data_IF_459037927702
#
_entry.id   IF_459037927702
#
_cell.length_a   1.000
_cell.length_b   1.000
_cell.length_c   1.000
_cell.angle_alpha   90.00
_cell.angle_beta   90.00
_cell.angle_gamma   90.00
#
_symmetry.space_group_name_H-M   'P 1'
#
loop_
_entity.id
_entity.type
_entity.pdbx_description
1 polymer ?
#
# COMPACT_ATOMS: atom_id res chain seq x y z
N UNK A 1 -7.05 35.44 7.98
CA UNK A 1 -6.99 33.52 7.10
C UNK A 1 -6.72 32.58 7.63
N UNK A 2 -7.65 31.26 8.52
CA UNK A 2 -7.81 30.43 8.61
C UNK A 2 -7.16 29.45 8.18
N UNK A 3 -5.75 29.22 8.34
CA UNK A 3 -4.88 28.12 7.23
C UNK A 3 -5.59 26.89 7.74
N UNK A 4 -5.80 25.92 6.54
CA UNK A 4 -6.10 24.53 6.64
C UNK A 4 -4.87 24.02 6.48
N UNK A 5 -4.20 23.04 7.29
CA UNK A 5 -3.46 22.24 7.51
C UNK A 5 -3.01 21.09 7.26
N UNK A 6 -3.42 20.01 6.28
CA UNK A 6 -3.27 18.52 6.25
C UNK A 6 -2.26 17.53 6.41
N UNK A 7 -1.62 16.87 6.99
CA UNK A 7 -0.97 15.57 7.18
C UNK A 7 -0.60 14.14 6.83
N UNK A 8 -0.24 13.62 6.18
CA UNK A 8 -0.21 12.32 5.95
C UNK A 8 1.61 12.07 6.60
N UNK A 9 1.74 10.64 6.82
CA UNK A 9 3.60 9.61 7.10
C UNK A 9 3.58 8.75 6.13
N UNK A 10 4.85 8.52 5.80
CA UNK A 10 4.51 7.64 5.44
C UNK A 10 6.52 6.62 6.21
N UNK A 11 6.55 5.51 5.84
CA UNK A 11 7.81 4.86 6.56
C UNK A 11 8.40 4.00 5.44
N UNK A 12 10.15 4.03 5.91
CA UNK A 12 11.00 3.39 4.84
C UNK A 12 10.62 1.95 4.84
N UNK A 13 11.26 0.85 4.02
CA UNK A 13 10.96 -0.73 3.97
C UNK A 13 11.43 -0.91 4.98
N UNK A 14 12.53 -0.32 5.38
CA UNK A 14 13.07 -0.66 6.77
C UNK A 14 12.60 -0.75 8.19
N UNK A 15 11.30 0.19 8.47
CA UNK A 15 10.53 -0.06 9.42
C UNK A 15 9.99 -1.06 10.08
N UNK A 16 9.54 -1.67 10.92
CA UNK A 16 9.22 -3.39 11.60
C UNK A 16 7.99 -4.14 10.66
N UNK A 17 6.81 -3.05 10.64
CA UNK A 17 5.82 -3.64 9.76
C UNK A 17 6.03 -3.49 8.71
N UNK A 18 6.76 -2.48 7.65
CA UNK A 18 6.78 -2.74 6.37
C UNK A 18 8.03 -3.94 6.60
N UNK A 19 8.67 -4.76 6.94
CA UNK A 19 9.69 -5.82 6.57
C UNK A 19 8.82 -6.92 6.72
N UNK A 20 7.23 -6.67 7.57
CA UNK A 20 6.86 -8.01 7.90
C UNK A 20 5.53 -8.07 6.50
N UNK A 21 5.43 -7.02 5.85
CA UNK A 21 4.61 -6.87 4.49
C UNK A 21 5.36 -7.39 3.58
N UNK A 22 6.32 -6.82 3.40
CA UNK A 22 7.73 -7.45 2.51
C UNK A 22 7.78 -8.75 2.64
N UNK A 23 8.02 -9.31 3.29
CA UNK A 23 8.20 -10.80 3.92
C UNK A 23 6.77 -11.64 3.28
N UNK A 24 5.93 -11.23 4.12
CA UNK A 24 4.69 -11.45 3.37
C UNK A 24 3.73 -11.91 1.78
N UNK A 25 4.39 -10.58 0.96
CA UNK A 25 4.23 -10.49 -0.42
C UNK A 25 5.49 -11.33 -0.87
N UNK A 26 6.64 -11.40 -0.32
CA UNK A 26 7.76 -12.40 -1.03
C UNK A 26 7.30 -13.41 -1.31
N UNK A 27 6.43 -13.95 -0.04
CA UNK A 27 6.05 -15.69 0.26
C UNK A 27 4.93 -16.01 -0.79
N UNK A 28 4.24 -14.65 -1.12
CA UNK A 28 2.91 -14.94 -1.70
C UNK A 28 3.16 -14.80 -3.30
N UNK A 29 4.44 -14.16 -3.25
CA UNK A 29 4.76 -14.00 -4.85
C UNK A 29 5.83 -15.14 -5.46
N UNK A 30 6.22 -15.67 -4.68
CA UNK A 30 6.98 -17.00 -4.71
C UNK A 30 6.31 -18.09 -5.15
N UNK A 31 4.93 -18.30 -4.59
CA UNK A 31 4.13 -19.19 -4.44
C UNK A 31 3.25 -18.95 -5.92
N UNK A 32 2.76 -17.46 -5.99
CA UNK A 32 1.96 -17.46 -7.20
C UNK A 32 3.07 -17.43 -8.78
N UNK A 33 4.30 -17.59 -8.95
CA UNK A 33 5.28 -17.54 -9.81
C UNK A 33 5.26 -19.42 -9.94
N UNK A 34 4.43 -20.33 -9.05
CA UNK A 34 4.51 -21.38 -9.31
C UNK A 34 3.04 -22.14 -9.66
N UNK A 35 2.32 -21.58 -8.58
CA UNK A 35 0.90 -22.38 -9.04
C UNK A 35 -0.07 -20.82 -8.85
N UNK A 36 -0.63 -19.67 -9.93
CA UNK A 36 -1.50 -19.16 -9.94
C UNK A 36 -2.37 -19.07 -9.54
N UNK A 37 -2.80 -19.87 -9.13
CA UNK A 37 -4.44 -20.09 -8.14
C UNK A 37 -4.70 -20.21 -6.88
N UNK A 38 -2.93 -20.70 -6.01
CA UNK A 38 -3.19 -20.88 -4.96
C UNK A 38 -3.84 -19.48 -4.06
N UNK A 39 -4.46 -20.28 -2.95
CA UNK A 39 -5.30 -19.61 -2.16
C UNK A 39 -3.97 -18.84 -1.09
N UNK A 40 -4.21 -18.00 -1.03
CA UNK A 40 -2.50 -17.14 0.51
C UNK A 40 -3.23 -16.26 1.17
N UNK A 41 -3.29 -16.37 2.35
CA UNK A 41 -3.49 -15.61 3.50
C UNK A 41 -2.58 -15.67 4.23
N UNK A 42 -1.34 -15.10 3.94
CA UNK A 42 0.17 -15.25 5.05
C UNK A 42 0.68 -14.03 5.50
N UNK A 43 0.40 -14.29 6.81
CA UNK A 43 1.20 -13.06 7.96
C UNK A 43 2.36 -13.32 8.42
N UNK A 44 2.68 -12.11 8.69
CA UNK A 44 4.56 -11.96 9.19
C UNK A 44 4.49 -11.32 10.46
N UNK A 45 4.70 -11.78 11.36
CA UNK A 45 5.39 -11.37 12.95
C UNK A 45 6.78 -11.20 12.89
N UNK A 46 7.75 -10.03 13.34
CA UNK A 46 9.06 -9.84 13.65
C UNK A 46 9.18 -9.27 14.64
N UNK A 47 10.18 -9.49 15.41
CA UNK A 47 10.78 -8.50 16.72
C UNK A 47 12.11 -9.12 16.82
N UNK A 48 12.94 -8.65 18.04
CA UNK A 48 13.86 -8.92 18.37
C UNK A 48 14.71 -10.39 18.05
N UNK A 49 15.16 -10.55 16.68
CA UNK A 49 15.86 -11.86 16.52
C UNK A 49 15.16 -12.97 15.71
N UNK A 50 13.75 -12.82 15.63
CA UNK A 50 13.13 -13.80 15.62
C UNK A 50 12.03 -12.67 14.54
N UNK A 51 11.64 -13.75 12.88
CA UNK A 51 10.30 -13.88 12.56
C UNK A 51 9.96 -15.26 12.45
N UNK A 52 8.37 -14.93 12.64
CA UNK A 52 7.02 -15.62 12.63
C UNK A 52 6.13 -15.44 11.03
N UNK A 53 6.32 -16.88 10.74
CA UNK A 53 4.93 -16.72 9.42
C UNK A 53 4.68 -17.54 10.03
N UNK A 54 2.87 -17.08 9.38
CA UNK A 54 1.89 -17.89 9.82
C UNK A 54 0.56 -17.37 8.92
N UNK A 55 -0.23 -18.27 8.97
CA UNK A 55 -1.51 -18.10 8.79
C UNK A 55 -1.73 -19.57 7.63
N UNK A 56 -2.91 -19.21 6.44
CA UNK A 56 -3.78 -20.33 5.72
C UNK A 56 -3.04 -20.30 4.05
N UNK A 57 -2.82 -21.34 3.73
CA UNK A 57 -2.25 -21.53 2.34
C UNK A 57 -2.71 -22.90 1.67
N UNK A 58 -3.53 -22.51 0.69
CA UNK A 58 -3.63 -23.98 -0.12
C UNK A 58 -3.17 -23.82 -1.78
N UNK A 59 -2.07 -24.53 -1.68
CA UNK A 59 -1.35 -24.58 -2.96
C UNK A 59 -0.35 -25.64 -3.41
N UNK A 60 -0.32 -26.17 -4.69
CA UNK A 60 0.54 -26.92 -5.29
C UNK A 60 1.99 -26.61 -5.31
N UNK A 61 2.77 -25.76 -5.12
CA UNK A 61 4.02 -25.07 -4.80
C UNK A 61 4.68 -25.39 -3.59
N UNK A 62 6.11 -25.50 -4.21
CA UNK A 62 6.75 -25.72 -2.74
C UNK A 62 7.76 -24.01 -2.84
N UNK A 63 7.86 -23.74 -1.97
CA UNK A 63 8.63 -22.68 -1.87
C UNK A 63 9.55 -22.53 -0.30
N UNK A 64 11.08 -22.59 -0.18
CA UNK A 64 11.71 -22.31 0.85
C UNK A 64 11.32 -20.95 1.38
N UNK A 65 10.75 -20.67 2.55
CA UNK A 65 10.11 -20.05 2.97
C UNK A 65 11.07 -19.26 4.05
N UNK A 66 12.25 -20.04 4.55
CA UNK A 66 13.36 -19.18 5.36
C UNK A 66 14.33 -18.42 4.37
N UNK A 67 14.19 -19.34 3.68
CA UNK A 67 15.54 -18.29 2.03
C UNK A 67 14.79 -17.12 1.99
N UNK A 68 13.68 -17.26 1.33
CA UNK A 68 12.46 -15.93 1.43
C UNK A 68 12.87 -15.12 2.44
N UNK A 69 12.69 -15.20 3.52
CA UNK A 69 12.57 -14.47 4.39
C UNK A 69 14.17 -13.87 4.79
N UNK A 70 15.33 -14.60 4.96
CA UNK A 70 16.15 -14.29 4.88
C UNK A 70 16.66 -13.45 3.74
N UNK A 71 16.32 -13.67 2.41
CA UNK A 71 16.69 -12.89 1.12
C UNK A 71 16.13 -11.37 1.42
N UNK A 72 14.91 -11.44 1.93
CA UNK A 72 14.17 -9.93 2.07
C UNK A 72 14.37 -9.21 3.15
N UNK A 73 14.74 -9.85 3.87
CA UNK A 73 15.88 -9.02 5.29
C UNK A 73 17.19 -8.80 4.83
N UNK A 74 17.61 -8.95 4.26
CA UNK A 74 19.00 -8.74 3.53
C UNK A 74 18.73 -8.01 2.69
N UNK A 75 17.93 -7.63 1.50
CA UNK A 75 17.50 -6.97 0.74
C UNK A 75 16.73 -5.30 1.25
N UNK A 76 16.21 -5.40 2.17
CA UNK A 76 15.87 -3.99 3.13
C UNK A 76 17.23 -3.77 3.77
N UNK A 77 18.08 -4.25 3.65
CA UNK A 77 19.41 -3.90 4.50
C UNK A 77 20.01 -4.18 6.12
N UNK A 78 19.41 -5.40 6.59
CA UNK A 78 19.37 -6.04 7.76
C UNK A 78 20.49 -6.58 7.83
N UNK A 79 21.55 -6.92 7.34
CA UNK A 79 22.63 -7.69 7.30
C UNK A 79 24.02 -7.06 8.32
N UNK A 80 24.95 -7.90 8.37
CA UNK A 80 26.59 -7.35 9.15
C UNK A 80 25.81 -7.89 10.85
N UNK A 81 25.04 -7.39 11.57
CA UNK A 81 24.34 -7.27 12.78
C UNK A 81 24.86 -5.83 12.91
N UNK A 82 24.84 -5.04 12.47
CA UNK A 82 25.39 -3.44 12.76
C UNK A 82 24.08 -2.59 13.24
N UNK A 83 22.77 -3.42 12.98
CA UNK A 83 21.19 -2.68 13.11
C UNK A 83 20.53 -3.51 14.38
N UNK A 84 21.24 -4.69 14.86
CA UNK A 84 21.09 -5.51 15.55
C UNK A 84 19.71 -6.87 15.36
N UNK A 85 18.88 -6.54 14.01
CA UNK A 85 18.82 -7.28 13.15
C UNK A 85 18.85 -7.61 12.02
N UNK A 86 19.15 -9.71 12.20
CA UNK A 86 20.22 -9.54 10.93
C UNK A 86 19.96 -10.78 10.05
N UNK A 87 19.77 -10.70 9.03
CA UNK A 87 19.18 -12.33 8.04
C UNK A 87 19.69 -13.45 8.42
N UNK A 88 21.29 -13.22 8.78
CA UNK A 88 21.69 -14.67 8.90
C UNK A 88 21.65 -15.38 10.25
N UNK A 89 21.51 -14.09 11.41
CA UNK A 89 21.12 -15.07 12.72
C UNK A 89 19.56 -15.10 13.21
N UNK A 90 19.16 -14.52 12.43
CA UNK A 90 17.46 -14.44 13.05
C UNK A 90 17.07 -15.83 12.84
N UNK A 91 16.01 -15.85 14.15
CA UNK A 91 15.07 -17.21 13.92
C UNK A 91 13.90 -17.15 12.76
N UNK A 92 13.72 -17.85 12.28
CA UNK A 92 12.47 -18.06 11.41
C UNK A 92 11.64 -19.71 11.85
N UNK A 93 10.59 -18.83 12.29
CA UNK A 93 9.53 -20.11 12.73
C UNK A 93 8.71 -20.16 11.56
N UNK A 94 8.07 -21.07 11.22
CA UNK A 94 6.52 -21.07 9.83
C UNK A 94 5.96 -22.17 10.49
N UNK A 95 4.67 -21.42 10.96
CA UNK A 95 2.91 -22.14 11.08
C UNK A 95 2.35 -21.66 10.06
N UNK A 96 2.11 -22.57 8.96
CA UNK A 96 1.14 -22.64 7.81
C UNK A 96 0.58 -23.27 7.77
N UNK A 97 -1.01 -23.20 7.77
CA UNK A 97 -1.90 -24.15 7.60
C UNK A 97 -2.74 -24.50 6.36
N UNK A 98 -3.24 -25.50 5.78
CA UNK A 98 -4.51 -24.86 5.12
C UNK A 98 -5.59 -24.30 5.33
N UNK A 99 -6.26 -23.78 4.34
CA UNK A 99 -7.45 -23.61 4.53
C UNK A 99 -8.52 -24.18 4.92
N UNK A 100 -9.49 -23.57 5.77
CA UNK A 100 -10.27 -24.51 6.16
C UNK A 100 -11.64 -25.01 5.09
N UNK A 101 -12.41 -26.07 5.08
CA UNK A 101 -12.71 -26.71 3.76
C UNK A 101 -14.45 -25.73 4.09
N UNK A 102 -14.72 -25.60 4.80
CA UNK A 102 -15.89 -24.60 5.01
C UNK A 102 -15.93 -23.26 4.50
N UNK A 103 -15.14 -22.95 4.65
CA UNK A 103 -14.65 -21.41 3.91
C UNK A 103 -14.49 -21.88 2.60
N UNK A 104 -13.32 -22.57 2.04
CA UNK A 104 -13.65 -23.23 0.97
C UNK A 104 -14.74 -23.09 -0.20
N UNK A 105 -15.92 -23.99 0.62
CA UNK A 105 -16.87 -24.28 -0.18
C UNK A 105 -18.19 -22.74 -0.50
N UNK A 106 -18.17 -21.66 0.80
CA UNK A 106 -18.70 -20.59 0.01
C UNK A 106 -17.87 -19.78 -0.85
N UNK A 107 -16.56 -20.05 -0.91
CA UNK A 107 -15.91 -18.98 -1.46
C UNK A 107 -16.02 -19.72 -3.37
N UNK A 108 -15.51 -20.90 -4.04
CA UNK A 108 -15.19 -21.48 -4.71
C UNK A 108 -16.61 -21.87 -5.74
N UNK A 109 -17.90 -21.96 -4.81
CA UNK A 109 -18.93 -21.38 -6.01
C UNK A 109 -19.78 -20.02 -5.21
N UNK A 110 -19.93 -19.33 -5.84
CA UNK A 110 -20.86 -18.24 -6.06
C UNK A 110 -22.13 -18.91 -5.44
N UNK A 111 -23.25 -17.65 -4.54
CA UNK A 111 -24.33 -18.14 -4.17
C UNK A 111 -25.62 -18.14 -5.37
N UNK A 112 -24.93 -16.74 -6.24
CA UNK A 112 -25.42 -16.68 -7.74
C UNK A 112 -25.51 -18.22 -8.57
N UNK A 113 -24.59 -18.90 -8.35
CA UNK A 113 -24.60 -20.06 -9.15
C UNK A 113 -25.34 -21.23 -8.44
N UNK A 114 -25.08 -21.45 -7.55
CA UNK A 114 -25.58 -22.27 -6.40
C UNK A 114 -27.59 -22.56 -6.44
N UNK A 115 -28.05 -21.02 -6.37
CA UNK A 115 -29.29 -20.71 -6.88
C UNK A 115 -29.89 -20.73 -8.11
N UNK A 116 -28.99 -20.65 -9.01
CA UNK A 116 -29.57 -20.32 -10.68
C UNK A 116 -29.55 -22.44 -11.08
N UNK A 117 -28.87 -22.58 -10.28
CA UNK A 117 -28.14 -24.28 -10.87
C UNK A 117 -27.79 -24.50 -12.37
N UNK A 118 -27.18 -23.66 -13.00
CA UNK A 118 -26.02 -23.05 -14.12
C UNK A 118 -24.77 -23.03 -13.23
N UNK A 119 -23.94 -23.87 -13.61
CA UNK A 119 -22.55 -24.13 -13.81
C UNK A 119 -22.08 -23.12 -14.55
N UNK A 120 -21.46 -21.69 -14.12
CA UNK A 120 -20.65 -21.05 -14.43
C UNK A 120 -19.31 -20.96 -13.37
N UNK A 121 -18.61 -21.58 -14.17
CA UNK A 121 -17.04 -21.47 -13.39
C UNK A 121 -16.18 -20.45 -13.61
N UNK A 122 -16.79 -19.67 -13.78
CA UNK A 122 -16.31 -18.26 -13.64
C UNK A 122 -16.82 -17.27 -12.40
N UNK A 123 -18.30 -17.69 -11.69
CA UNK A 123 -18.46 -16.63 -10.97
C UNK A 123 -18.02 -17.38 -9.37
N UNK A 124 -17.17 -16.60 -8.90
CA UNK A 124 -16.47 -17.26 -7.69
C UNK A 124 -17.09 -16.09 -6.48
N UNK A 125 -17.48 -16.88 -4.91
CA UNK A 125 -18.57 -15.56 -4.70
C UNK A 125 -17.10 -15.11 -3.72
N UNK A 126 -17.39 -13.66 -3.18
CA UNK A 126 -15.82 -13.09 -2.56
C UNK A 126 -15.56 -13.97 -1.09
N UNK A 127 -14.33 -13.84 -0.69
CA UNK A 127 -13.47 -14.66 0.23
C UNK A 127 -13.68 -13.98 1.61
N UNK A 128 -14.56 -13.00 1.43
CA UNK A 128 -14.96 -12.39 3.18
C UNK A 128 -15.95 -11.54 2.56
N UNK A 129 -16.90 -11.00 3.71
CA UNK A 129 -17.43 -9.44 4.04
C UNK A 129 -16.39 -8.41 4.26
N UNK A 130 -16.95 -7.18 3.45
CA UNK A 130 -15.86 -5.82 3.99
C UNK A 130 -16.62 -4.93 2.77
N UNK A 131 -15.82 -3.68 3.16
CA UNK A 131 -15.76 -2.13 2.47
C UNK A 131 -14.72 -2.20 2.28
N UNK A 132 -14.35 -1.38 0.67
CA UNK A 132 -13.04 -1.10 0.25
C UNK A 132 -13.67 0.39 -0.15
N UNK A 133 -12.15 1.15 -0.18
CA UNK A 133 -12.69 2.06 -0.68
C UNK A 133 -11.10 2.53 -1.75
N UNK A 134 -11.63 3.53 -2.82
CA UNK A 134 -11.11 3.85 -3.99
C UNK A 134 -10.89 5.38 -3.76
N UNK A 135 -9.63 6.19 -4.25
CA UNK A 135 -9.82 7.38 -3.90
C UNK A 135 -8.61 7.66 -5.50
N UNK A 136 -9.17 8.98 -5.68
CA UNK A 136 -8.56 10.11 -6.54
C UNK A 136 -8.54 11.36 -6.59
N UNK A 137 -7.10 11.85 -6.90
CA UNK A 137 -7.73 13.55 -6.82
C UNK A 137 -6.78 14.04 -7.86
N UNK A 138 -6.97 15.43 -8.08
CA UNK A 138 -6.05 16.33 -9.35
C UNK A 138 -5.12 16.91 -8.54
N UNK A 139 -4.88 16.67 -6.98
CA UNK A 139 -3.77 17.47 -6.60
C UNK A 139 -2.10 17.23 -7.11
N UNK A 140 -2.01 15.62 -7.70
CA UNK A 140 -0.51 15.19 -8.17
C UNK A 140 -1.12 14.50 -9.62
N UNK A 141 0.35 14.32 -10.39
CA UNK A 141 -0.01 13.80 -11.59
C UNK A 141 -0.04 12.40 -11.53
N UNK A 142 0.45 11.83 -10.64
CA UNK A 142 -0.63 10.40 -9.78
C UNK A 142 -1.53 10.10 -9.72
N UNK A 143 -2.26 11.66 -9.60
CA UNK A 143 -3.65 11.61 -9.13
C UNK A 143 -3.96 11.23 -7.42
N UNK A 144 -2.69 11.21 -6.95
CA UNK A 144 -3.00 11.22 -5.29
C UNK A 144 -2.59 12.53 -4.56
N UNK A 145 -2.95 12.32 -2.88
CA UNK A 145 -3.06 13.30 -2.38
C UNK A 145 -1.45 13.90 -2.01
N UNK A 146 -1.09 15.22 -2.36
CA UNK A 146 0.00 15.56 -1.78
C UNK A 146 0.61 15.27 -0.81
N UNK A 147 0.25 15.10 0.39
CA UNK A 147 0.84 14.45 1.31
C UNK A 147 1.40 13.81 2.01
N UNK A 148 0.51 12.49 1.04
CA UNK A 148 0.90 11.37 1.27
C UNK A 148 1.71 10.90 0.01
N UNK A 149 1.88 11.61 -1.52
CA UNK A 149 2.65 11.09 -2.29
C UNK A 149 3.82 11.98 -1.99
N UNK A 150 4.01 12.88 -0.94
CA UNK A 150 5.53 13.67 -0.56
C UNK A 150 5.74 13.01 0.00
N UNK A 151 5.36 12.18 1.12
CA UNK A 151 6.26 11.20 2.26
C UNK A 151 6.37 9.88 1.53
N UNK A 152 5.93 9.65 1.02
CA UNK A 152 6.50 7.89 -0.10
C UNK A 152 7.52 8.53 -0.60
N UNK A 153 7.65 9.68 -1.31
CA UNK A 153 8.68 9.98 -1.94
C UNK A 153 9.92 10.28 -0.98
N UNK A 154 10.01 11.28 0.25
CA UNK A 154 11.22 11.17 1.30
C UNK A 154 11.05 9.82 1.62
N UNK A 155 10.52 9.00 1.96
CA UNK A 155 10.84 7.60 2.62
C UNK A 155 11.48 6.85 1.68
N UNK A 156 11.21 7.08 -0.25
CA UNK A 156 11.96 6.06 -0.41
C UNK A 156 13.55 7.05 -0.77
N UNK A 157 13.49 8.30 -0.96
CA UNK A 157 14.74 9.00 -0.93
C UNK A 157 15.89 8.27 0.59
N UNK A 158 15.42 8.28 1.19
CA UNK A 158 16.13 8.04 2.34
C UNK A 158 16.41 6.52 2.19
N UNK A 159 16.08 5.52 1.78
CA UNK A 159 16.37 4.17 1.54
C UNK A 159 17.34 4.31 0.09
N UNK A 160 17.06 5.24 -1.15
CA UNK A 160 17.95 5.65 -2.13
C UNK A 160 19.40 6.31 -1.90
N UNK A 161 19.53 6.95 -0.48
CA UNK A 161 20.45 7.45 -0.64
C UNK A 161 21.45 6.81 0.73
N UNK A 162 20.95 5.81 1.31
CA UNK A 162 21.19 4.66 2.05
C UNK A 162 21.54 3.60 1.21
N UNK A 163 21.42 3.17 0.76
CA UNK A 163 21.64 1.87 -0.30
C UNK A 163 22.34 2.11 -1.36
N UNK A 164 22.55 3.46 -1.75
CA UNK A 164 23.71 4.05 -2.75
C UNK A 164 25.22 4.25 -2.13
N UNK A 165 24.77 4.45 -0.87
CA UNK A 165 26.20 5.02 0.28
C UNK A 165 26.88 6.52 0.43
N UNK A 166 25.51 7.33 -0.73
CA UNK A 166 25.61 8.40 -0.78
C UNK A 166 25.80 9.08 1.01
N UNK A 167 24.48 8.72 2.05
CA UNK A 167 24.67 8.66 3.37
C UNK A 167 24.80 7.47 4.02
N UNK A 168 25.77 6.84 3.95
CA UNK A 168 26.10 5.51 4.27
C UNK A 168 26.32 5.34 5.74
N UNK A 169 25.79 5.92 6.69
CA UNK A 169 25.29 6.20 8.03
C UNK A 169 24.53 5.76 8.53
N UNK A 170 23.26 5.51 7.81
CA UNK A 170 21.41 5.62 7.82
C UNK A 170 21.57 4.39 7.77
N UNK A 171 20.44 4.05 8.68
CA UNK A 171 19.87 2.42 9.01
C UNK A 171 18.55 2.32 8.00
N UNK A 172 18.19 1.19 8.60
CA UNK A 172 16.91 1.07 7.11
C UNK A 172 15.58 1.44 7.65
N UNK A 173 15.33 1.78 9.20
CA UNK A 173 14.62 2.65 9.57
C UNK A 173 14.65 3.34 9.67
N UNK A 174 12.93 4.29 9.46
CA UNK A 174 12.70 5.36 9.17
C UNK A 174 10.96 5.94 8.68
N UNK A 175 10.43 7.25 9.42
CA UNK A 175 9.32 7.65 8.92
C UNK A 175 9.65 9.27 8.10
N UNK A 176 8.54 9.30 7.76
CA UNK A 176 8.75 10.22 7.10
C UNK A 176 7.32 11.27 7.41
N UNK A 177 6.75 12.50 7.74
CA UNK A 177 5.69 13.33 7.67
C UNK A 177 5.26 14.64 7.03
N UNK A 178 4.28 14.95 5.90
CA UNK A 178 4.49 16.25 5.40
C UNK A 178 3.57 17.17 6.05
N UNK A 179 2.95 18.27 6.25
CA UNK A 179 2.05 18.72 6.50
C UNK A 179 1.67 19.78 5.40
N UNK A 180 0.79 19.43 4.44
CA UNK A 180 0.69 20.82 3.23
C UNK A 180 -0.67 21.74 4.28
N UNK A 181 -0.38 23.45 3.28
CA UNK A 181 -0.75 24.66 3.71
C UNK A 181 -2.02 24.36 2.52
N UNK A 182 -3.51 24.35 2.96
CA UNK A 182 -4.97 24.69 1.32
C UNK A 182 -4.93 25.72 1.84
N UNK A 183 -5.41 26.54 0.69
CA UNK A 183 -6.42 27.87 0.07
C UNK A 183 -7.78 26.93 0.74
N UNK A 184 -8.82 28.26 0.66
CA UNK A 184 -10.23 27.55 0.85
C UNK A 184 -10.77 27.44 -0.38
N UNK A 185 -10.10 26.94 -1.34
CA UNK A 185 -11.17 26.27 -2.50
C UNK A 185 -10.14 25.11 -2.38
N UNK A 186 -9.68 24.12 -1.23
CA UNK A 186 -8.91 23.22 -0.65
C UNK A 186 -7.92 22.74 -2.27
N UNK A 187 -7.14 24.18 -2.33
CA UNK A 187 -6.12 23.74 -3.13
C UNK A 187 -4.66 23.62 -2.39
N UNK A 188 -3.58 22.61 -2.75
CA UNK A 188 -2.52 22.90 -1.98
C UNK A 188 -1.65 23.83 -2.08
N UNK A 189 -0.94 24.28 -1.53
CA UNK A 189 -0.35 25.79 -1.65
C UNK A 189 1.26 25.58 -1.33
N UNK A 190 1.49 25.26 -0.45
CA UNK A 190 2.73 25.33 0.46
C UNK A 190 3.16 24.21 1.12
N UNK A 191 3.97 23.44 1.60
CA UNK A 191 4.99 22.90 2.59
C UNK A 191 4.63 23.63 3.68
N UNK A 192 4.06 23.67 4.56
CA UNK A 192 4.26 23.90 6.28
C UNK A 192 4.92 22.78 6.97
N UNK A 193 5.12 21.93 6.92
CA UNK A 193 6.23 21.50 8.19
C UNK A 193 6.79 19.67 7.45
N UNK A 194 7.93 19.40 7.68
CA UNK A 194 8.52 18.27 7.26
C UNK A 194 9.25 17.42 8.75
N UNK A 195 8.51 16.44 8.75
CA UNK A 195 9.22 15.80 9.99
C UNK A 195 10.19 14.62 9.68
N UNK A 196 11.28 14.24 10.21
CA UNK A 196 11.45 12.52 9.78
C UNK A 196 12.40 12.24 10.50
N UNK A 197 12.41 10.92 10.81
CA UNK A 197 13.23 10.08 11.62
C UNK A 197 13.18 8.80 11.31
N UNK A 198 15.47 8.96 11.30
CA UNK A 198 15.85 8.31 10.11
C UNK A 198 17.45 7.86 11.20
N UNK A 199 16.98 6.39 11.59
CA UNK A 199 17.97 5.09 11.91
C UNK A 199 19.20 5.73 11.32
N UNK A 200 20.65 5.56 12.48
CA UNK A 200 22.00 5.88 12.06
C UNK A 200 22.86 5.13 12.94
N UNK A 201 23.94 5.36 12.44
CA UNK A 201 25.23 4.47 13.01
C UNK A 201 25.71 5.27 14.47
N UNK A 202 25.81 4.80 15.17
CA UNK A 202 26.67 5.69 16.75
C UNK A 202 27.67 6.47 15.94
N UNK A 203 28.08 7.17 16.78
CA UNK A 203 29.81 8.60 16.27
C UNK A 203 29.11 9.82 15.41
N UNK A 204 27.68 9.46 14.56
CA UNK A 204 27.33 10.71 14.27
C UNK A 204 26.72 11.63 14.91
N UNK A 205 27.41 13.16 14.76
CA UNK A 205 26.44 14.22 15.13
C UNK A 205 25.23 14.59 14.44
N UNK A 206 24.44 15.01 15.23
CA UNK A 206 22.99 15.15 15.00
C UNK A 206 22.79 16.18 13.83
N UNK A 207 23.12 17.28 14.08
CA UNK A 207 23.73 18.68 13.28
C UNK A 207 23.70 18.16 11.73
N UNK A 208 24.54 17.38 11.90
CA UNK A 208 25.37 16.27 10.56
C UNK A 208 23.85 15.92 9.90
N UNK A 209 23.19 15.09 10.38
CA UNK A 209 22.32 14.27 10.39
C UNK A 209 20.98 15.04 9.55
N UNK A 210 21.01 15.99 10.33
CA UNK A 210 19.91 17.37 10.04
C UNK A 210 20.65 17.57 8.65
N UNK A 211 21.79 18.16 8.27
CA UNK A 211 22.20 18.94 7.15
C UNK A 211 22.13 18.55 5.79
N UNK A 212 22.47 16.95 6.28
CA UNK A 212 22.63 16.33 5.27
C UNK A 212 21.13 15.44 4.44
N UNK A 213 20.44 15.32 5.45
CA UNK A 213 18.90 15.05 5.27
C UNK A 213 18.29 16.10 4.87
N UNK A 214 18.58 16.83 4.89
CA UNK A 214 17.80 18.25 4.01
C UNK A 214 18.25 18.27 2.82
N UNK A 215 19.52 18.39 2.64
CA UNK A 215 20.13 18.19 1.57
C UNK A 215 20.11 17.30 0.35
N UNK A 216 20.29 16.22 0.80
CA UNK A 216 19.90 14.92 0.13
C UNK A 216 18.97 14.34 -0.15
N UNK A 217 18.25 14.27 0.65
CA UNK A 217 16.12 14.07 0.86
C UNK A 217 15.45 14.69 0.50
N UNK A 218 15.68 15.91 1.22
CA UNK A 218 14.34 16.89 1.39
C UNK A 218 14.59 17.91 -0.15
N UNK A 219 15.20 18.23 -0.80
CA UNK A 219 15.43 19.78 -1.45
C UNK A 219 15.34 18.73 -2.80
N UNK A 220 16.15 17.32 -3.14
CA UNK A 220 15.73 16.81 -3.91
C UNK A 220 14.44 16.36 -4.40
N UNK A 221 14.04 16.25 -3.24
CA UNK A 221 12.61 15.34 -3.56
C UNK A 221 11.14 16.01 -3.64
N UNK A 222 11.11 17.56 -3.00
CA UNK A 222 10.65 18.43 -2.71
C UNK A 222 10.22 19.26 -4.30
N UNK A 223 8.70 19.59 -4.22
CA UNK A 223 8.19 20.42 -5.67
C UNK A 223 9.01 21.52 -5.79
N UNK A 224 9.71 22.02 -6.94
CA UNK A 224 10.40 23.78 -6.50
C UNK A 224 9.42 24.55 -6.46
N UNK A 225 9.95 25.31 -5.41
CA UNK A 225 9.24 26.34 -4.81
C UNK A 225 7.77 26.06 -3.59
N UNK A 226 7.94 24.89 -3.30
CA UNK A 226 7.04 24.59 -2.30
C UNK A 226 7.81 23.96 -1.42
N UNK A 227 8.68 24.87 -1.17
CA UNK A 227 9.76 25.01 0.40
C UNK A 227 9.65 26.32 0.20
N UNK A 228 9.50 27.50 1.91
CA UNK A 228 9.90 28.75 1.95
C UNK A 228 10.61 28.75 3.28
N UNK A 229 11.20 29.95 3.44
CA UNK A 229 11.56 30.14 4.64
C UNK A 229 10.42 29.96 6.12
N UNK A 230 9.65 29.88 6.15
CA UNK A 230 8.50 29.56 7.22
C UNK A 230 8.66 27.92 7.28
N UNK A 231 8.62 27.46 6.24
CA UNK A 231 9.07 25.40 6.07
C UNK A 231 9.52 25.43 7.77
N UNK A 232 9.20 24.67 8.09
CA UNK A 232 9.78 24.14 10.02
C UNK A 232 10.34 22.45 9.21
N UNK A 233 10.71 22.41 9.98
CA UNK A 233 12.12 20.88 9.53
C UNK A 233 11.72 20.47 11.32
N UNK A 234 12.05 19.07 11.39
CA UNK A 234 12.12 18.40 12.42
C UNK A 234 12.99 17.07 12.06
N UNK A 235 14.19 17.17 12.09
CA UNK A 235 14.85 15.82 12.01
C UNK A 235 15.44 15.24 12.98
N UNK A 236 15.42 13.67 13.04
CA UNK A 236 15.19 13.22 14.53
C UNK A 236 15.30 14.27 15.53
N UNK A 237 14.03 14.59 16.13
CA UNK A 237 13.72 15.80 17.09
C UNK A 237 13.66 15.02 18.28
N UNK A 238 13.85 13.98 18.75
CA UNK A 238 14.00 13.26 19.88
C UNK A 238 15.83 13.14 19.92
N UNK A 239 16.63 13.27 18.87
CA UNK A 239 17.80 13.31 19.33
C UNK A 239 18.47 11.80 18.61
N UNK A 240 19.12 10.96 19.17
CA UNK A 240 19.42 9.81 18.75
C UNK A 240 18.54 8.63 18.01
N UNK A 241 19.05 7.90 17.09
CA UNK A 241 18.02 7.13 16.55
C UNK A 241 18.50 6.05 16.05
N UNK A 242 19.84 5.58 17.07
CA UNK A 242 20.79 4.36 16.56
C UNK A 242 19.70 2.56 17.25
N UNK A 243 19.23 2.92 18.07
CA UNK A 243 18.39 1.54 17.73
C UNK A 243 17.12 1.78 17.00
N UNK A 244 16.78 0.70 16.41
CA UNK A 244 15.87 0.79 15.35
C UNK A 244 14.90 -0.45 14.72
N UNK A 245 14.39 -0.44 13.96
CA UNK A 245 13.99 -1.47 13.15
C UNK A 245 13.23 -2.74 14.20
N UNK A 246 13.20 -3.84 13.71
CA UNK A 246 12.73 -5.24 14.39
C UNK A 246 13.00 -5.48 15.87
N UNK A 247 14.62 -4.55 15.87
CA UNK A 247 15.17 -4.66 16.83
C UNK A 247 14.97 -4.21 18.65
N UNK A 248 13.79 -2.49 18.10
CA UNK A 248 13.44 -1.82 18.67
C UNK A 248 12.03 -1.66 19.07
N UNK A 249 10.99 -2.20 17.97
CA UNK A 249 9.82 -2.58 18.02
C UNK A 249 9.45 -3.63 16.88
N UNK A 250 8.46 -4.02 17.88
CA UNK A 250 7.86 -5.27 16.77
C UNK A 250 6.74 -4.70 15.85
N UNK A 251 6.66 -5.71 14.78
CA UNK A 251 5.96 -5.42 13.21
C UNK A 251 5.24 -6.46 12.60
N UNK A 252 4.23 -6.61 12.06
CA UNK A 252 3.20 -7.45 12.05
C UNK A 252 2.12 -6.78 10.66
N UNK A 253 2.44 -7.94 9.63
CA UNK A 253 1.78 -7.53 8.09
C UNK A 253 0.42 -7.28 9.11
N UNK A 254 0.24 -5.89 7.79
CA UNK A 254 -1.25 -5.25 7.46
C UNK A 254 -1.43 -3.74 9.12
N UNK A 255 -0.12 -3.19 9.55
CA UNK A 255 -0.61 -2.43 10.59
C UNK A 255 0.26 -1.19 9.81
N UNK A 256 0.05 -1.14 8.70
CA UNK A 256 0.39 0.38 8.17
C UNK A 256 -0.66 0.54 6.88
N UNK A 257 -1.84 0.07 6.97
CA UNK A 257 -2.54 0.42 6.05
C UNK A 257 -3.14 1.50 5.82
N UNK A 258 -3.16 3.09 6.23
CA UNK A 258 -3.51 4.19 5.59
C UNK A 258 -1.99 4.62 5.21
N UNK A 259 -0.69 4.09 5.30
CA UNK A 259 0.08 4.54 4.79
C UNK A 259 0.06 3.70 3.53
N UNK A 260 -0.26 2.87 3.46
CA UNK A 260 -0.45 1.83 2.13
C UNK A 260 -1.68 2.53 1.09
N UNK A 261 -2.06 3.31 1.87
CA UNK A 261 -3.56 3.78 0.80
C UNK A 261 -3.46 5.36 0.15
N UNK A 262 -4.23 6.08 1.36
CA UNK A 262 -4.56 7.42 1.02
C UNK A 262 -3.82 8.63 1.60
N UNK A 263 -3.32 7.94 2.87
CA UNK A 263 -2.45 9.03 4.08
C UNK A 263 -3.61 9.47 5.22
N UNK A 264 -4.68 9.29 5.03
CA UNK A 264 -5.99 9.39 5.97
C UNK A 264 -6.63 10.82 4.84
N UNK A 265 -6.83 10.45 4.12
CA UNK A 265 -7.71 12.08 2.83
C UNK A 265 -8.49 10.82 2.42
N UNK A 266 -8.98 9.72 2.63
CA UNK A 266 -9.83 8.82 2.28
C UNK A 266 -10.41 8.05 3.08
N UNK A 267 -11.78 7.23 3.43
CA UNK A 267 -11.77 6.59 4.12
C UNK A 267 -11.53 5.47 4.17
N UNK A 268 -11.20 4.30 5.01
CA UNK A 268 -10.50 3.35 5.00
C UNK A 268 -11.66 1.73 5.22
N UNK A 269 -11.52 0.55 4.87
CA UNK A 269 -12.76 -0.78 5.29
C UNK A 269 -12.00 -1.49 6.50
N UNK A 270 -10.77 -1.01 7.06
CA UNK A 270 -9.98 -1.93 7.97
C UNK A 270 -9.09 -2.80 7.08
N UNK A 271 -9.04 -3.67 5.94
CA UNK A 271 -8.82 -4.45 5.19
C UNK A 271 -7.33 -4.47 5.07
N UNK A 272 -6.64 -4.97 5.11
CA UNK A 272 -4.74 -5.47 5.00
C UNK A 272 -4.44 -5.91 3.84
N UNK A 273 -3.62 -5.97 2.74
CA UNK A 273 -3.66 -5.79 1.90
C UNK A 273 -2.06 -7.35 1.82
N UNK A 274 -1.05 -6.82 2.15
CA UNK A 274 -0.44 -7.67 2.05
C UNK A 274 -0.35 -9.63 2.55
N UNK A 275 0.13 -10.33 1.83
CA UNK A 275 0.16 -11.25 1.49
C UNK A 275 -1.46 -12.48 1.52
N UNK A 276 -2.30 -11.27 1.08
CA UNK A 276 -3.24 -11.74 0.53
C UNK A 276 -3.70 -12.18 -1.36
N UNK A 277 -3.86 -13.26 -1.51
CA UNK A 277 -3.97 -13.78 -2.78
C UNK A 277 -5.44 -12.52 -3.78
N UNK A 278 -5.16 -12.84 -4.91
CA UNK A 278 -6.31 -11.74 -5.47
C UNK A 278 -8.25 -12.24 -5.18
N UNK A 279 -8.18 -13.51 -4.65
CA UNK A 279 -9.43 -13.96 -4.29
C UNK A 279 -9.99 -13.08 -3.21
N UNK A 280 -9.14 -12.55 -2.41
CA UNK A 280 -9.34 -11.67 -1.16
C UNK A 280 -9.71 -10.47 -1.69
N UNK A 281 -11.04 -10.07 -1.41
CA UNK A 281 -11.41 -8.61 -1.41
C UNK A 281 -11.09 -7.13 -1.47
N UNK A 282 -11.03 -7.97 -0.13
CA UNK A 282 -9.87 -6.46 0.35
C UNK A 282 -8.54 -6.30 -0.45
N UNK A 283 -7.99 -6.95 -1.01
CA UNK A 283 -7.34 -6.44 -1.76
C UNK A 283 -7.25 -5.99 -3.02
N UNK A 284 -8.21 -6.74 -3.64
CA UNK A 284 -8.32 -6.90 -5.18
C UNK A 284 -9.34 -5.69 -5.60
N UNK A 285 -10.74 -5.68 -4.47
CA UNK A 285 -11.25 -4.80 -4.49
C UNK A 285 -11.37 -3.46 -4.56
N UNK A 286 -9.96 -3.35 -3.62
CA UNK A 286 -9.98 -1.91 -3.20
C UNK A 286 -8.41 -1.51 -4.61
N UNK A 287 -8.13 -2.54 -5.14
CA UNK A 287 -7.29 -2.11 -6.25
C UNK A 287 -8.42 -1.73 -7.27
N UNK A 288 -9.13 -1.88 -7.46
CA UNK A 288 -9.93 -1.85 -8.59
C UNK A 288 -11.45 -0.84 -8.08
N UNK A 289 -11.26 -0.33 -7.13
CA UNK A 289 -11.81 1.02 -6.39
C UNK A 289 -10.61 2.28 -6.79
N UNK A 290 -9.36 1.77 -6.81
CA UNK A 290 -8.54 3.06 -7.01
C UNK A 290 -8.48 3.08 -8.79
N UNK A 291 -8.62 2.01 -9.46
CA UNK A 291 -9.08 2.04 -11.05
C UNK A 291 -9.99 2.70 -11.04
N UNK A 292 -11.13 2.19 -11.03
CA UNK A 292 -12.25 3.35 -11.12
C UNK A 292 -11.97 4.83 -10.56
N UNK A 293 -11.58 5.02 -9.43
CA UNK A 293 -11.48 6.59 -9.12
C UNK A 293 -10.39 7.30 -10.26
N UNK A 294 -9.30 6.58 -10.23
CA UNK A 294 -8.26 7.39 -11.25
C UNK A 294 -8.47 7.98 -12.35
N UNK A 295 -9.51 6.40 -13.37
CA UNK A 295 -9.84 6.71 -14.40
C UNK A 295 -11.13 7.93 -14.38
N UNK A 296 -11.95 7.85 -13.08
CA UNK A 296 -12.85 9.05 -13.11
C UNK A 296 -12.23 10.25 -13.16
N UNK A 297 -11.04 10.78 -12.57
CA UNK A 297 -10.81 12.21 -12.00
C UNK A 297 -9.90 11.98 -13.88
N UNK A 298 -8.78 11.42 -14.38
CA UNK A 298 -8.32 11.16 -15.46
C UNK A 298 -9.41 11.79 -16.81
N UNK A 299 -10.60 11.19 -16.46
CA UNK A 299 -11.84 11.27 -17.64
C UNK A 299 -12.32 12.88 -17.56
N UNK A 300 -12.09 13.50 -16.45
CA UNK A 300 -12.41 14.96 -16.08
C UNK A 300 -13.50 14.97 -15.61
N UNK A 301 -14.55 13.40 -15.14
CA UNK A 301 -15.35 13.54 -14.83
C UNK A 301 -15.62 14.00 -12.77
N UNK A 302 -14.79 14.32 -12.30
CA UNK A 302 -15.08 14.90 -10.91
C UNK A 302 -13.28 15.28 -11.15
N UNK A 303 -13.20 16.47 -9.92
CA UNK A 303 -11.58 16.83 -9.69
C UNK A 303 -11.33 15.68 -8.73
N UNK A 304 -12.00 15.05 -7.57
CA UNK A 304 -11.77 14.65 -6.90
C UNK A 304 -12.99 13.37 -6.36
N UNK A 305 -12.36 12.35 -6.53
CA UNK A 305 -13.55 10.74 -6.02
C UNK A 305 -13.39 10.21 -4.95
N UNK A 306 -13.89 9.80 -4.45
CA UNK A 306 -14.13 8.24 -3.27
C UNK A 306 -15.22 7.44 -4.29
N UNK A 307 -14.66 6.21 -3.99
CA UNK A 307 -15.52 4.76 -4.42
C UNK A 307 -15.27 4.10 -3.15
N UNK A 308 -17.25 3.68 -2.92
CA UNK A 308 -16.99 2.81 -1.54
C UNK A 308 -17.83 1.05 -2.19
N UNK A 309 -17.08 -0.40 -2.18
CA UNK A 309 -17.46 -0.73 -2.76
C UNK A 309 -17.84 -2.16 -1.35
N UNK A 310 -18.34 -2.39 -1.53
CA UNK A 310 -18.98 -3.51 -0.61
C UNK A 310 -19.49 -4.98 -0.92
N UNK A 311 -18.80 -6.44 -0.45
CA UNK A 311 -19.05 -7.22 -0.48
C UNK A 311 -19.50 -8.33 0.42
N UNK A 312 -20.66 -9.42 0.26
CA UNK A 312 -21.06 -9.99 1.55
C UNK A 312 -20.65 -11.71 1.02
N UNK A 313 -19.92 -12.54 1.78
CA UNK A 313 -19.19 -13.76 1.70
C UNK A 313 -19.58 -14.41 0.91
N UNK A 314 -18.91 -15.35 -0.15
CA UNK A 314 -19.70 -16.08 -1.05
C UNK A 314 -20.75 -15.25 -2.08
N UNK A 315 -20.74 -13.74 -1.97
CA UNK A 315 -21.26 -13.31 -3.32
C UNK A 315 -20.40 -13.29 -4.35
N UNK A 316 -20.87 -12.85 -5.72
CA UNK A 316 -20.07 -12.42 -6.39
C UNK A 316 -19.88 -11.03 -6.60
N UNK A 317 -21.67 -10.20 -7.02
CA UNK A 317 -21.61 -9.01 -7.22
C UNK A 317 -21.33 -8.20 -5.71
N UNK A 318 -20.75 -7.09 -5.80
CA UNK A 318 -20.85 -6.11 -5.00
C UNK A 318 -21.85 -5.49 -4.55
N UNK A 319 -22.66 -5.79 -2.94
CA UNK A 319 -23.81 -5.56 -2.35
C UNK A 319 -24.13 -4.15 -2.85
N UNK A 320 -23.35 -3.11 -2.82
CA UNK A 320 -23.54 -1.69 -2.88
C UNK A 320 -22.24 -1.32 -3.88
N UNK A 321 -22.38 0.23 -4.38
CA UNK A 321 -21.16 1.05 -4.73
C UNK A 321 -21.76 2.44 -4.30
N UNK A 322 -21.26 2.96 -3.81
CA UNK A 322 -21.52 4.42 -3.67
C UNK A 322 -20.17 5.21 -3.84
N UNK A 323 -20.65 6.68 -4.53
CA UNK A 323 -19.60 7.42 -4.84
C UNK A 323 -19.61 8.70 -4.26
N UNK A 324 -18.78 9.47 -3.75
CA UNK A 324 -18.65 10.66 -3.27
C UNK A 324 -17.70 11.55 -4.14
N UNK A 325 -17.74 12.49 -4.91
CA UNK A 325 -17.24 13.96 -5.66
C UNK A 325 -16.95 14.68 -4.85
N UNK A 326 -17.29 15.03 -3.78
CA UNK A 326 -17.43 16.27 -3.05
C UNK A 326 -17.47 17.58 -3.62
N UNK A 327 -18.65 17.69 -4.32
CA UNK A 327 -19.01 17.93 -5.32
C UNK A 327 -18.60 19.21 -6.52
N UNK A 328 -17.40 18.32 -6.78
CA UNK A 328 -16.65 18.41 -7.68
C UNK A 328 -17.01 17.62 -9.36
N UNK A 329 -18.08 17.02 -9.49
CA UNK A 329 -18.51 16.51 -10.67
C UNK A 329 -20.10 17.32 -11.06
N UNK A 330 -20.23 17.59 -12.16
CA UNK A 330 -21.81 17.91 -12.52
C UNK A 330 -22.64 16.38 -12.80
N UNK A 331 -22.49 15.54 -12.51
CA UNK A 331 -22.83 14.39 -12.37
C UNK A 331 -23.68 13.89 -11.33
N UNK A 332 -24.47 13.25 -11.32
CA UNK A 332 -25.41 12.97 -10.08
C UNK A 332 -24.81 11.52 -9.47
N UNK A 333 -24.90 11.04 -8.15
CA UNK A 333 -23.99 9.86 -7.91
C UNK A 333 -24.67 8.59 -8.61
N UNK A 334 -26.06 8.34 -9.02
CA UNK A 334 -26.62 7.65 -9.70
C UNK A 334 -26.06 7.37 -11.13
N UNK A 335 -25.48 8.79 -11.73
CA UNK A 335 -25.89 8.24 -13.44
C UNK A 335 -23.84 8.13 -13.25
N UNK A 336 -23.08 8.37 -12.15
CA UNK A 336 -21.69 7.90 -11.82
C UNK A 336 -21.78 5.97 -11.51
N UNK A 337 -22.73 5.59 -10.80
CA UNK A 337 -22.75 4.65 -10.34
C UNK A 337 -23.21 3.44 -11.40
N UNK A 338 -23.90 4.15 -12.41
CA UNK A 338 -24.13 3.86 -13.66
C UNK A 338 -22.84 3.56 -14.78
N UNK A 339 -21.98 4.59 -14.82
CA UNK A 339 -21.01 4.40 -15.71
C UNK A 339 -19.68 3.32 -14.90
N UNK A 340 -20.02 3.20 -13.63
CA UNK A 340 -19.24 1.86 -13.17
C UNK A 340 -19.78 0.48 -13.49
N UNK A 341 -21.20 0.55 -13.40
CA UNK A 341 -21.32 -0.82 -13.65
C UNK A 341 -21.30 -1.36 -15.04
N UNK A 342 -21.12 -0.48 -16.10
CA UNK A 342 -20.92 -0.13 -17.76
C UNK A 342 -19.95 -0.24 -18.20
N UNK A 343 -19.00 0.00 -17.11
CA UNK A 343 -17.19 -0.16 -18.00
C UNK A 343 -16.58 -1.29 -16.81
N UNK A 344 -17.14 -1.58 -15.71
CA UNK A 344 -16.29 -2.41 -14.74
C UNK A 344 -17.16 -3.57 -14.23
N UNK A 345 -16.22 -4.61 -14.68
CA UNK A 345 -16.43 -6.15 -13.98
C UNK A 345 -15.91 -6.22 -12.44
N UNK A 346 -16.87 -6.15 -11.53
CA UNK A 346 -16.52 -6.09 -9.79
C UNK A 346 -17.16 -7.61 -9.49
N UNK A 347 -17.33 -8.18 -10.10
CA UNK A 347 -17.16 -9.76 -9.45
C UNK A 347 -15.74 -9.83 -9.41
N UNK A 348 -15.67 -11.18 -7.83
CA UNK A 348 -13.90 -10.67 -7.68
C UNK A 348 -13.00 -11.45 -8.87
N UNK A 349 -13.36 -12.72 -10.02
CA UNK A 349 -12.58 -12.89 -10.91
C UNK A 349 -12.63 -12.03 -12.10
N UNK A 350 -13.82 -11.23 -12.23
CA UNK A 350 -13.51 -9.44 -13.15
C UNK A 350 -12.54 -9.22 -12.97
N UNK A 351 -12.46 -8.69 -11.45
CA UNK A 351 -11.19 -7.82 -11.10
C UNK A 351 -9.91 -8.25 -11.10
N UNK A 352 -10.11 -9.72 -10.58
CA UNK A 352 -8.61 -10.62 -11.17
C UNK A 352 -8.27 -10.34 -12.77
N UNK A 353 -9.01 -10.85 -14.06
CA UNK A 353 -8.92 -10.92 -15.02
C UNK A 353 -8.53 -9.08 -15.71
N UNK A 354 -9.71 -8.23 -15.31
CA UNK A 354 -9.45 -6.84 -15.48
C UNK A 354 -7.90 -6.24 -14.91
N UNK A 355 -7.46 -6.76 -13.77
CA UNK A 355 -6.28 -6.22 -13.25
C UNK A 355 -4.80 -6.86 -13.76
N UNK A 356 -5.22 -8.61 -14.28
CA UNK A 356 -3.94 -9.45 -14.16
C UNK A 356 -3.25 -9.71 -13.02
N UNK A 357 -4.50 -9.66 -12.17
CA UNK A 357 -3.79 -10.25 -10.69
C UNK A 357 -3.07 -11.81 -10.39
N UNK A 358 -3.30 -12.85 -11.07
CA UNK A 358 -2.89 -13.90 -10.92
C UNK A 358 -1.11 -13.97 -11.22
N UNK A 359 -0.32 -12.83 -11.27
CA UNK A 359 0.78 -12.64 -10.91
C UNK A 359 1.88 -12.28 -10.18
N UNK A 360 3.35 -12.66 -10.17
CA UNK A 360 3.57 -12.55 -8.94
C UNK A 360 4.44 -10.89 -8.66
N UNK A 361 3.15 -10.20 -8.97
CA UNK A 361 3.81 -8.51 -8.78
C UNK A 361 3.66 -8.03 -7.65
N UNK A 362 3.31 -8.49 -6.28
CA UNK A 362 2.68 -8.21 -4.55
C UNK A 362 3.97 -7.19 -4.24
N UNK A 363 5.38 -8.20 -4.06
CA UNK A 363 6.19 -7.51 -3.61
C UNK A 363 6.42 -6.41 -3.72
N UNK A 364 6.21 -5.75 -4.63
CA UNK A 364 6.58 -4.14 -5.63
C UNK A 364 5.47 -3.52 -4.67
N UNK A 365 4.81 -3.59 -4.20
CA UNK A 365 3.67 -3.08 -3.57
C UNK A 365 3.94 -2.95 -2.21
N UNK A 366 4.13 -3.68 -1.33
CA UNK A 366 4.96 -4.06 0.28
C UNK A 366 6.06 -2.72 0.89
N UNK A 367 5.97 -1.70 -0.15
CA UNK A 367 6.79 -0.44 0.66
C UNK A 367 6.51 0.85 -0.38
N UNK A 368 6.23 1.64 0.53
CA UNK A 368 6.06 3.40 -0.26
C UNK A 368 4.74 3.26 -0.94
N UNK A 369 3.34 2.65 -0.58
CA UNK A 369 2.25 2.68 -0.93
C UNK A 369 1.84 1.73 -1.77
N UNK A 370 0.73 1.48 -1.96
CA UNK A 370 0.13 0.73 -3.04
C UNK A 370 0.00 1.50 -4.73
N UNK A 371 -0.35 2.75 -4.22
CA UNK A 371 -1.25 3.81 -5.21
C UNK A 371 -0.44 4.81 -5.30
N UNK A 372 -0.52 5.19 -6.20
CA UNK A 372 0.05 6.65 -7.19
C UNK A 372 1.72 6.21 -7.17
N UNK A 373 1.69 4.60 -7.91
CA UNK A 373 3.21 4.29 -8.24
C UNK A 373 3.62 4.73 -9.56
N UNK A 374 3.81 5.63 -10.14
CA UNK A 374 4.67 5.84 -11.41
C UNK A 374 6.23 5.06 -12.02
N UNK A 375 6.41 4.55 -10.91
CA UNK A 375 7.69 3.64 -10.70
C UNK A 375 7.72 1.96 -11.67
N UNK A 376 6.28 1.65 -11.38
CA UNK A 376 6.00 0.37 -11.24
C UNK A 376 4.64 0.04 -12.46
N UNK A 377 4.49 -0.71 -13.57
CA UNK A 377 3.53 -0.70 -14.21
C UNK A 377 1.79 -1.40 -13.77
N UNK A 378 1.67 -1.15 -12.71
CA UNK A 378 0.19 -1.45 -12.12
C UNK A 378 -0.66 -1.46 -13.17
N UNK A 379 -1.65 -2.37 -13.39
CA UNK A 379 -3.07 -2.34 -13.79
C UNK A 379 -4.02 -1.38 -13.28
N UNK A 380 -4.12 -1.27 -12.41
CA UNK A 380 -4.72 -0.40 -11.06
C UNK A 380 -4.13 1.08 -11.62
N UNK A 381 -3.06 1.76 -11.94
CA UNK A 381 -2.59 2.61 -12.54
C UNK A 381 -2.77 3.37 -13.58
N UNK A 382 -3.65 2.35 -14.26
CA UNK A 382 -3.80 2.75 -15.85
C UNK A 382 -5.02 3.52 -15.90
N UNK A 383 -5.01 4.37 -17.02
CA UNK A 383 -6.33 5.74 -17.04
C UNK A 383 -6.94 4.84 -18.62
N UNK A 384 -6.80 4.19 -19.20
CA UNK A 384 -7.48 3.17 -20.13
C UNK A 384 -8.57 3.43 -20.31
N UNK A 385 -9.48 3.60 -19.30
CA UNK A 385 -11.12 3.59 -19.70
C UNK A 385 -11.49 4.88 -19.55
N UNK A 386 -10.96 6.20 -19.79
CA UNK A 386 -11.19 7.58 -20.12
C UNK A 386 -11.82 7.88 -21.29
N UNK A 387 -11.64 7.20 -22.36
CA UNK A 387 -12.49 7.34 -23.58
C UNK A 387 -13.61 6.68 -23.65
N UNK A 388 -13.84 5.48 -22.63
CA UNK A 388 -15.58 4.65 -22.47
C UNK A 388 -15.96 5.44 -22.07
N UNK A 389 -15.65 6.16 -20.64
CA UNK A 389 -16.37 7.23 -19.54
C UNK A 389 -16.80 8.27 -19.58
N UNK A 390 -16.40 8.76 -21.60
CA UNK A 390 -16.89 10.12 -22.00
C UNK A 390 -17.62 10.20 -22.91
N UNK A 391 -18.27 8.92 -23.21
CA UNK A 391 -19.20 8.70 -24.37
C UNK A 391 -20.30 8.42 -23.48
#
# INVERSE_FOLDING_TARGET
MNKRLFTSESVTEGHPDKVADQISDAILDAILAQDPQARVACETAVNTGLVLVFGEVTTSAYVDIQKIVRNTVREIGYRDGKFGFDADSIAVLVSLDEQSPDIAQGVDDAIETRETGEVDNKLIGAGDQGIMFGYATDETPELMPMPIALSHRLSRRLAEVRKSGELNYLGPDGKTQVTIEYDDNNQPQRIDTIVISTQHTEGIELDQIRQDVIKHVVEPTMPENWLDENTRYFINPTGKFVSGGPEADSGLTGRKIIVDTYGGSAHHGGGAFSGKDATKVDRSASYAARYIAKNFVAAGLARKVEIQLAYAIGVAEPVSIAIDTFGTSDLSENELVGLVRDNFDLTPNGIIDMLSLRQPIFSKTAAYGHFGRDDQDFAWEKTDKVDSLKK
#
